data_IF_401285577321
#
_entry.id   IF_401285577321
#
_cell.length_a   1.000
_cell.length_b   1.000
_cell.length_c   1.000
_cell.angle_alpha   90.00
_cell.angle_beta   90.00
_cell.angle_gamma   90.00
#
_symmetry.space_group_name_H-M   'P 1'
#
loop_
_entity.id
_entity.type
_entity.pdbx_description
1 polymer ?
#
# COMPACT_ATOMS: atom_id res chain seq x y z
N UNK A 1 -1.50 -15.71 -21.36
CA UNK A 1 -2.43 -14.78 -21.27
C UNK A 1 -2.43 -14.42 -19.49
N UNK A 2 -1.65 -13.38 -19.47
CA UNK A 2 -0.83 -12.96 -17.96
C UNK A 2 -2.58 -12.56 -17.37
N UNK A 3 -3.11 -13.26 -16.29
CA UNK A 3 -3.99 -12.54 -15.32
C UNK A 3 -3.40 -12.44 -14.07
N UNK A 4 -4.09 -11.12 -14.11
CA UNK A 4 -3.40 -10.61 -12.93
C UNK A 4 -4.03 -11.10 -11.43
N UNK A 5 -3.34 -11.58 -10.47
CA UNK A 5 -4.51 -12.28 -9.17
C UNK A 5 -5.05 -11.38 -8.97
N UNK A 6 -5.44 -9.97 -8.72
CA UNK A 6 -5.73 -9.65 -8.07
C UNK A 6 -7.53 -9.84 -8.46
N UNK A 7 -7.60 -9.92 -10.17
CA UNK A 7 -8.81 -9.99 -10.33
C UNK A 7 -9.32 -11.56 -10.78
N UNK A 8 -8.78 -12.29 -10.02
CA UNK A 8 -9.10 -13.51 -9.37
C UNK A 8 -9.94 -13.47 -8.17
N UNK A 9 -9.28 -12.49 -7.50
CA UNK A 9 -10.22 -12.18 -5.82
C UNK A 9 -11.61 -12.21 -6.68
N UNK A 10 -13.15 -13.21 -5.89
CA UNK A 10 -14.31 -12.44 -6.14
C UNK A 10 -14.70 -11.43 -5.03
N UNK A 11 -15.83 -10.69 -6.23
CA UNK A 11 -15.96 -9.12 -5.49
C UNK A 11 -16.56 -8.78 -4.18
N UNK A 12 -16.96 -10.63 -3.90
CA UNK A 12 -17.66 -10.38 -2.61
C UNK A 12 -16.38 -10.55 -1.37
N UNK A 13 -15.33 -10.87 -1.76
CA UNK A 13 -14.29 -10.67 -0.56
C UNK A 13 -13.89 -9.08 -1.06
N UNK A 14 -14.02 -8.15 -1.71
CA UNK A 14 -13.70 -6.83 -1.34
C UNK A 14 -14.22 -6.31 -0.51
N UNK A 15 -13.27 -5.12 0.28
CA UNK A 15 -13.72 -4.46 1.08
C UNK A 15 -14.24 -2.94 0.50
N UNK A 16 -14.30 -3.06 -0.16
CA UNK A 16 -15.17 -1.91 -0.82
C UNK A 16 -14.79 -1.67 -2.68
N UNK A 17 -15.24 -1.01 -3.13
CA UNK A 17 -14.86 -0.30 -4.90
C UNK A 17 -15.17 1.35 -4.93
N UNK A 18 -14.88 2.00 -5.94
CA UNK A 18 -15.54 2.46 -6.88
C UNK A 18 -15.47 2.55 -8.13
N UNK A 19 -16.09 3.36 -8.67
CA UNK A 19 -16.07 3.16 -10.32
C UNK A 19 -14.92 2.55 -10.91
N UNK A 20 -13.50 2.90 -10.28
CA UNK A 20 -12.04 2.90 -11.11
C UNK A 20 -11.18 1.85 -10.47
N UNK A 21 -11.95 1.71 -9.31
CA UNK A 21 -10.73 0.92 -8.52
C UNK A 21 -11.59 0.07 -7.47
N UNK A 22 -10.69 -1.17 -6.63
CA UNK A 22 -11.45 -1.72 -5.83
C UNK A 22 -10.44 -2.01 -4.47
N UNK A 23 -10.57 -2.25 -3.42
CA UNK A 23 -9.70 -2.29 -2.39
C UNK A 23 -10.01 -3.95 -2.16
N UNK A 24 -8.37 -4.48 -1.25
CA UNK A 24 -8.70 -6.11 -0.80
C UNK A 24 -7.62 -6.20 0.67
N UNK A 25 -8.16 -7.26 1.23
CA UNK A 25 -7.19 -7.27 2.10
C UNK A 25 -5.66 -7.89 2.13
N UNK A 26 -4.70 -7.65 2.00
CA UNK A 26 -3.60 -8.18 1.77
C UNK A 26 -3.45 -9.45 2.12
N UNK A 27 -2.91 -10.79 1.42
CA UNK A 27 -3.19 -11.98 1.70
C UNK A 27 -1.96 -12.33 2.71
N UNK A 28 -1.02 -11.68 2.07
CA UNK A 28 0.53 -11.84 3.31
C UNK A 28 0.39 -10.32 3.79
N UNK A 29 -0.47 -10.00 5.04
CA UNK A 29 -0.33 -8.79 5.78
C UNK A 29 1.02 -8.97 6.44
N UNK A 30 1.55 -7.59 6.80
CA UNK A 30 2.47 -7.15 7.30
C UNK A 30 1.90 -6.55 8.72
N UNK A 31 0.56 -5.98 8.75
CA UNK A 31 0.01 -5.84 10.05
C UNK A 31 -1.20 -6.45 9.95
N UNK A 32 -2.49 -6.25 11.05
CA UNK A 32 -3.75 -6.48 11.23
C UNK A 32 -3.79 -5.13 10.06
N UNK A 33 -4.72 -5.64 9.14
CA UNK A 33 -5.64 -4.67 8.59
C UNK A 33 -4.90 -3.98 7.19
N UNK A 34 -3.85 -4.82 7.10
CA UNK A 34 -3.50 -4.23 5.84
C UNK A 34 -4.17 -4.65 4.35
N UNK A 35 -4.31 -3.36 3.67
CA UNK A 35 -4.81 -3.58 2.76
C UNK A 35 -4.55 -2.78 1.35
N UNK A 36 -4.40 -3.84 0.16
CA UNK A 36 -4.38 -2.90 -1.29
C UNK A 36 -5.47 -2.33 -2.16
N UNK A 37 -5.17 -1.13 -2.40
CA UNK A 37 -6.06 -0.39 -3.72
C UNK A 37 -5.72 -0.76 -5.01
N UNK A 38 -6.77 -1.27 -5.95
CA UNK A 38 -6.04 -1.79 -6.89
C UNK A 38 -7.02 -0.81 -7.50
N UNK A 39 -6.33 -0.37 -9.14
CA UNK A 39 -7.32 -0.30 -9.94
C UNK A 39 -7.95 -1.86 -10.85
N UNK A 40 -8.73 -0.77 -11.85
CA UNK A 40 -10.27 -2.27 -12.23
C UNK A 40 -9.32 -2.48 -13.46
N UNK A 41 -8.86 -1.51 -14.30
CA UNK A 41 -7.63 -1.43 -15.49
C UNK A 41 -6.29 -1.96 -15.20
N UNK A 42 -5.90 -3.26 -15.98
CA UNK A 42 -4.70 -3.91 -15.48
C UNK A 42 -3.51 -3.09 -15.99
N UNK A 43 -3.06 -2.30 -15.26
CA UNK A 43 -1.69 -1.92 -15.66
C UNK A 43 -0.35 -1.90 -14.32
N UNK A 44 1.09 -2.02 -14.56
CA UNK A 44 2.08 -1.73 -13.77
C UNK A 44 2.38 -0.88 -12.61
N UNK A 45 2.42 0.27 -13.76
CA UNK A 45 3.04 1.11 -13.19
C UNK A 45 1.87 2.68 -12.48
N UNK A 46 2.46 2.97 -11.06
CA UNK A 46 1.87 4.52 -10.87
C UNK A 46 1.72 5.32 -11.89
N UNK A 47 3.14 5.94 -12.58
CA UNK A 47 2.81 6.52 -14.16
C UNK A 47 2.20 6.46 -14.68
N UNK A 48 1.47 5.30 -15.32
CA UNK A 48 0.41 4.85 -16.05
C UNK A 48 -0.75 5.34 -15.59
N UNK A 49 -1.15 5.85 -14.73
CA UNK A 49 -2.42 6.09 -14.30
C UNK A 49 -3.07 7.09 -14.88
N UNK A 50 -4.51 7.12 -14.96
CA UNK A 50 -4.80 8.33 -15.63
C UNK A 50 -5.32 9.15 -14.51
N UNK A 51 -5.19 10.70 -14.50
CA UNK A 51 -5.86 11.74 -13.24
C UNK A 51 -7.32 11.08 -12.64
N UNK A 52 -7.98 10.19 -13.32
CA UNK A 52 -9.28 10.21 -13.00
C UNK A 52 -8.76 8.34 -11.98
N UNK A 53 -8.33 7.71 -12.60
CA UNK A 53 -7.27 6.43 -11.94
C UNK A 53 -6.64 7.03 -10.25
N UNK A 54 -5.80 7.93 -10.59
CA UNK A 54 -5.06 8.28 -9.39
C UNK A 54 -6.31 8.79 -8.19
N UNK A 55 -7.38 9.64 -8.80
CA UNK A 55 -8.22 10.34 -7.58
C UNK A 55 -9.37 9.47 -7.30
N UNK A 56 -9.68 8.36 -7.71
CA UNK A 56 -10.79 7.04 -7.63
C UNK A 56 -9.86 6.16 -6.45
N UNK A 57 -8.20 6.06 -6.73
CA UNK A 57 -7.16 4.90 -5.82
C UNK A 57 -7.64 5.83 -4.35
N UNK A 58 -6.99 7.31 -4.16
CA UNK A 58 -6.97 8.14 -3.17
C UNK A 58 -8.29 8.53 -2.53
N UNK A 59 -9.26 8.37 -3.46
CA UNK A 59 -10.65 8.05 -2.42
C UNK A 59 -10.97 6.85 -1.57
N UNK A 60 -10.55 5.93 -2.55
CA UNK A 60 -11.06 4.72 -1.55
C UNK A 60 -9.72 4.04 -0.37
N UNK A 61 -8.91 4.47 -0.72
CA UNK A 61 -7.55 5.03 0.19
C UNK A 61 -8.26 5.33 1.54
N UNK A 62 -8.88 6.86 1.37
CA UNK A 62 -9.54 7.42 2.61
C UNK A 62 -10.38 6.28 3.06
N UNK A 63 -11.63 6.20 2.14
CA UNK A 63 -12.74 5.20 3.02
C UNK A 63 -12.44 3.98 3.33
N UNK A 64 -11.27 3.35 2.73
CA UNK A 64 -10.46 1.85 3.66
C UNK A 64 -10.53 2.31 4.93
N UNK A 65 -9.39 2.99 5.08
CA UNK A 65 -9.19 3.47 6.28
C UNK A 65 -9.37 3.66 7.23
N UNK A 66 -11.42 4.24 6.87
CA UNK A 66 -12.35 4.43 8.14
C UNK A 66 -13.03 3.07 8.35
N UNK A 67 -12.91 2.10 7.46
CA UNK A 67 -13.43 1.12 7.19
C UNK A 67 -12.34 -0.03 8.22
N UNK A 68 -10.99 0.00 8.42
CA UNK A 68 -10.53 -0.57 8.88
C UNK A 68 -10.16 -0.58 10.41
N UNK A 69 -10.81 1.19 10.96
CA UNK A 69 -10.28 1.83 12.44
C UNK A 69 -12.26 1.24 12.96
N UNK A 70 -13.03 1.08 12.14
CA UNK A 70 -14.59 0.96 12.55
C UNK A 70 -14.19 -1.19 12.56
N UNK A 71 -13.52 -1.72 12.15
CA UNK A 71 -13.62 -2.94 12.19
C UNK A 71 -12.85 -3.46 13.30
N UNK A 72 -12.45 -2.67 14.62
CA UNK A 72 -11.73 -2.96 15.55
C UNK A 72 -10.55 -2.83 15.48
N UNK A 73 -9.82 -2.70 14.72
CA UNK A 73 -8.60 -2.45 14.37
C UNK A 73 -7.86 -1.06 15.65
N UNK A 74 -6.81 -0.35 16.27
CA UNK A 74 -6.88 0.82 16.80
C UNK A 74 -5.25 0.96 16.58
N UNK A 75 -5.16 1.36 15.02
CA UNK A 75 -3.82 1.57 14.74
C UNK A 75 -3.32 3.17 15.06
N UNK A 76 -2.12 3.44 15.01
CA UNK A 76 -1.38 4.64 15.62
C UNK A 76 -1.27 5.25 14.78
N UNK A 77 -0.83 4.84 13.40
CA UNK A 77 0.07 5.47 12.48
C UNK A 77 -0.40 4.74 11.40
N UNK A 78 0.01 5.73 9.83
CA UNK A 78 -0.25 4.44 8.51
C UNK A 78 1.21 4.71 7.78
N UNK A 79 1.54 3.31 7.02
CA UNK A 79 2.27 3.50 5.82
C UNK A 79 1.34 3.50 5.11
N UNK A 80 1.99 4.33 3.42
CA UNK A 80 0.82 4.27 2.11
C UNK A 80 2.01 4.19 1.28
N UNK A 81 2.41 3.25 0.35
CA UNK A 81 2.69 3.39 -0.83
C UNK A 81 2.83 2.73 -1.90
N UNK A 82 3.38 2.91 -3.26
CA UNK A 82 3.21 1.74 -4.17
C UNK A 82 4.53 1.66 -4.46
N UNK A 83 4.83 0.32 -5.27
CA UNK A 83 6.12 -0.23 -5.68
C UNK A 83 6.06 -0.19 -6.74
N UNK A 84 6.83 0.46 -8.07
CA UNK A 84 6.90 0.85 -9.19
C UNK A 84 8.40 0.05 -9.99
N UNK A 85 8.47 -0.90 -10.74
CA UNK A 85 9.45 -1.47 -10.98
C UNK A 85 10.04 -2.66 -10.28
N UNK A 86 10.64 -3.48 -11.19
CA UNK A 86 11.71 -4.18 -10.44
C UNK A 86 12.55 -4.09 -9.38
N UNK A 87 13.64 -3.25 -9.30
CA UNK A 87 13.84 -2.17 -8.62
C UNK A 87 13.56 -1.83 -7.59
N UNK A 88 12.05 -1.34 -7.29
CA UNK A 88 10.96 -1.09 -6.29
C UNK A 88 10.60 -2.21 -5.88
N UNK A 89 11.13 -3.28 -5.92
CA UNK A 89 10.22 -4.62 -5.15
C UNK A 89 9.25 -4.90 -5.92
N UNK A 90 8.64 -4.35 -7.31
CA UNK A 90 6.83 -4.81 -7.55
C UNK A 90 7.18 -6.04 -8.15
N UNK A 91 6.22 -7.30 -7.44
CA UNK A 91 6.41 -8.52 -7.89
C UNK A 91 5.16 -8.80 -9.04
N UNK A 92 4.04 -8.14 -8.35
CA UNK A 92 3.09 -7.89 -9.51
C UNK A 92 2.48 -7.17 -10.55
N UNK A 93 2.08 -7.20 -11.84
CA UNK A 93 2.53 -6.04 -12.75
C UNK A 93 1.17 -5.92 -12.84
N UNK A 94 0.42 -5.14 -11.67
CA UNK A 94 -0.88 -5.06 -11.65
C UNK A 94 -0.94 -3.46 -10.75
N UNK A 95 -0.77 -2.86 -11.01
CA UNK A 95 -0.53 -1.40 -9.72
C UNK A 95 -1.67 -1.94 -8.58
N UNK A 96 -0.51 -1.88 -7.55
CA UNK A 96 -1.65 -1.53 -6.28
C UNK A 96 -0.48 -0.86 -5.17
N UNK A 97 -1.56 0.31 -4.34
CA UNK A 97 -1.09 0.71 -3.51
C UNK A 97 -1.62 0.25 -1.83
N UNK A 98 0.20 -0.05 -0.87
CA UNK A 98 -0.30 -0.16 0.31
C UNK A 98 -0.92 0.35 0.81
N UNK A 99 -1.54 0.25 1.96
CA UNK A 99 -2.07 0.79 3.44
C UNK A 99 -2.04 -0.23 4.23
N UNK A 100 -0.98 0.28 5.27
CA UNK A 100 -0.43 -0.47 5.81
C UNK A 100 -0.58 0.28 7.17
N UNK A 101 -1.31 -0.08 8.37
CA UNK A 101 -1.58 0.57 9.60
C UNK A 101 -0.32 -0.24 10.26
N UNK A 102 0.01 0.80 11.37
CA UNK A 102 0.94 0.96 11.94
C UNK A 102 0.35 0.94 13.31
N UNK A 103 1.08 0.04 14.49
CA UNK A 103 1.16 0.18 15.47
C UNK A 103 2.19 0.21 16.61
N UNK A 104 1.45 0.41 17.51
CA UNK A 104 2.91 0.93 18.71
C UNK A 104 3.75 -0.43 18.83
N UNK A 105 4.92 -0.28 18.56
CA UNK A 105 5.75 -1.85 19.25
C UNK A 105 5.94 -2.72 17.77
N UNK A 106 4.87 -2.35 17.12
CA UNK A 106 5.24 -3.47 15.72
C UNK A 106 6.90 -3.50 15.13
N UNK A 107 7.21 -2.23 15.23
CA UNK A 107 8.83 -2.26 14.96
C UNK A 107 9.56 -1.47 16.07
N UNK A 108 10.91 -2.10 16.18
CA UNK A 108 11.99 -1.18 17.49
C UNK A 108 11.88 0.11 17.37
N UNK A 109 12.14 0.74 16.18
CA UNK A 109 12.52 2.20 16.06
C UNK A 109 11.65 2.39 14.54
N UNK A 110 10.59 2.82 14.40
CA UNK A 110 9.79 3.36 13.47
C UNK A 110 10.23 4.11 12.82
N UNK A 111 11.22 5.56 13.33
CA UNK A 111 12.06 6.49 12.59
C UNK A 111 12.21 6.29 11.22
N UNK A 112 11.27 7.58 10.55
CA UNK A 112 11.80 7.34 8.84
C UNK A 112 10.89 6.71 7.97
N UNK A 113 9.95 5.78 8.92
CA UNK A 113 8.85 5.07 7.81
C UNK A 113 9.53 4.38 6.80
N UNK A 114 8.57 5.04 5.44
CA UNK A 114 8.79 4.35 4.34
C UNK A 114 9.92 4.91 3.79
N UNK A 115 11.23 5.20 4.56
CA UNK A 115 12.99 4.76 4.46
C UNK A 115 13.00 3.47 4.77
N UNK A 116 12.79 3.03 5.42
CA UNK A 116 13.27 1.38 5.67
C UNK A 116 12.85 0.59 4.68
N UNK A 117 12.46 0.61 3.39
CA UNK A 117 12.95 0.08 1.94
C UNK A 117 14.17 -0.43 1.89
N UNK A 118 14.93 0.61 2.45
CA UNK A 118 16.67 0.39 2.20
C UNK A 118 16.91 -0.50 3.84
N UNK A 119 16.98 -1.34 4.04
CA UNK A 119 17.80 -1.85 5.18
C UNK A 119 18.91 -0.73 5.88
N UNK A 120 19.04 -0.32 7.23
CA UNK A 120 19.88 -0.13 7.77
C UNK A 120 19.82 1.79 7.05
N UNK A 121 18.91 2.11 6.60
CA UNK A 121 19.37 3.75 6.13
C UNK A 121 17.84 4.34 6.34
N UNK A 122 16.66 4.02 7.37
CA UNK A 122 15.57 4.16 7.50
C UNK A 122 15.33 5.77 8.61
N UNK A 123 16.07 5.33 9.28
CA UNK A 123 16.49 6.62 10.46
C UNK A 123 17.50 7.23 9.68
N UNK A 124 17.15 8.49 9.23
CA UNK A 124 18.21 9.12 8.66
C UNK A 124 18.98 10.15 9.82
N UNK A 125 19.04 10.19 10.74
CA UNK A 125 19.76 10.75 12.17
C UNK A 125 21.21 9.69 11.69
N UNK A 126 20.74 8.23 12.01
CA UNK A 126 21.87 7.18 12.12
C UNK A 126 22.16 6.27 11.11
N UNK A 127 21.96 6.90 9.62
CA UNK A 127 21.92 6.05 8.40
C UNK A 127 23.49 6.18 8.02
N UNK A 128 24.04 5.35 7.88
CA UNK A 128 25.26 5.81 7.35
C UNK A 128 25.68 5.99 6.42
N UNK A 129 24.82 6.22 5.50
CA UNK A 129 25.12 7.11 4.14
C UNK A 129 24.29 8.45 4.15
N UNK A 130 23.97 9.07 5.54
CA UNK A 130 23.74 10.39 5.92
C UNK A 130 24.48 11.68 5.40
N UNK A 131 25.01 12.28 4.45
CA UNK A 131 25.63 12.86 4.21
C UNK A 131 25.07 14.48 4.80
N UNK A 132 26.00 15.30 5.54
CA UNK A 132 25.20 16.62 5.51
C UNK A 132 26.17 17.61 4.96
N UNK A 133 25.58 18.00 3.74
CA UNK A 133 25.91 18.65 2.85
C UNK A 133 25.60 20.31 3.02
#
# INVERSE_FOLDING_TARGET
MNQSPFLQIPQSDWISSNELAFAIWDGYPVSPGHALIVPHRVFPSWWDATPDEGRAILDLLREVKGIIQSAGWRPSGWNIGVNVGDAGGQTVPHLHMHLIPRYVGDMADPRGGVRHVIPDRGNWKTSPHYQKK
#
